data_IF_015366624874
#
_entry.id   IF_015366624874
#
_cell.length_a   1.000
_cell.length_b   1.000
_cell.length_c   1.000
_cell.angle_alpha   90.00
_cell.angle_beta   90.00
_cell.angle_gamma   90.00
#
_symmetry.space_group_name_H-M   'P 1'
#
loop_
_entity.id
_entity.type
_entity.pdbx_description
1 polymer ?
#
# COMPACT_ATOMS: atom_id res chain seq x y z
N UNK A 1 10.99 16.08 27.10
CA UNK A 1 11.16 15.15 26.54
C UNK A 1 9.89 14.42 26.07
N UNK A 2 9.67 14.38 24.99
CA UNK A 2 8.78 14.41 23.93
C UNK A 2 8.45 12.72 23.86
N UNK A 3 7.43 11.89 24.50
CA UNK A 3 6.77 10.74 24.82
C UNK A 3 6.48 10.43 23.26
N UNK A 4 7.24 9.25 22.28
CA UNK A 4 7.23 9.16 21.24
C UNK A 4 6.05 8.36 20.84
N UNK A 5 4.88 8.93 20.75
CA UNK A 5 3.83 8.85 20.19
C UNK A 5 4.00 8.95 18.85
N UNK A 6 3.15 8.41 17.87
CA UNK A 6 2.58 8.58 16.49
C UNK A 6 2.11 9.68 16.35
N UNK A 7 1.23 9.88 15.15
CA UNK A 7 0.19 10.92 15.05
C UNK A 7 -1.20 10.01 14.67
N UNK A 8 -1.86 10.59 14.92
CA UNK A 8 -3.57 10.57 15.31
C UNK A 8 -3.80 9.36 13.69
N UNK A 9 -4.32 8.26 13.89
CA UNK A 9 -4.65 7.77 12.41
C UNK A 9 -6.30 7.19 12.47
N UNK A 10 -7.01 7.54 11.46
CA UNK A 10 -8.69 7.05 11.47
C UNK A 10 -8.52 6.13 10.39
N UNK A 11 -9.06 5.33 10.67
CA UNK A 11 -9.37 4.08 9.38
C UNK A 11 -11.04 3.66 9.59
N UNK A 12 -11.71 3.16 8.30
CA UNK A 12 -12.73 2.37 7.89
C UNK A 12 -12.50 0.93 8.30
N UNK A 13 -14.06 0.40 8.65
CA UNK A 13 -13.65 -1.13 9.10
C UNK A 13 -14.52 -1.43 7.64
N UNK A 14 -14.38 -2.77 6.63
CA UNK A 14 -15.25 -3.06 5.85
C UNK A 14 -16.39 -2.94 6.37
N UNK A 15 -17.64 -3.51 5.39
CA UNK A 15 -19.02 -4.01 5.94
C UNK A 15 -19.07 -4.55 6.63
N UNK A 16 -20.27 -5.04 7.51
CA UNK A 16 -20.63 -6.13 7.87
C UNK A 16 -20.51 -7.50 7.11
N UNK A 17 -20.77 -8.51 7.38
CA UNK A 17 -21.04 -10.07 6.18
C UNK A 17 -22.51 -10.11 5.86
N UNK A 18 -22.62 -10.46 4.83
CA UNK A 18 -23.94 -10.02 4.10
C UNK A 18 -24.55 -8.33 4.12
N UNK A 19 -23.74 -7.12 3.82
CA UNK A 19 -24.05 -6.51 3.27
C UNK A 19 -24.45 -6.12 1.47
N UNK A 20 -25.12 -5.46 1.34
CA UNK A 20 -25.76 -5.31 -0.39
C UNK A 20 -24.63 -4.64 -0.91
N UNK A 21 -23.62 -3.94 -0.22
CA UNK A 21 -22.62 -3.66 -1.28
C UNK A 21 -21.29 -3.57 -0.79
N UNK A 22 -19.85 -3.92 -1.37
CA UNK A 22 -18.77 -3.97 -1.34
C UNK A 22 -18.04 -3.03 -2.64
N UNK A 23 -17.07 -2.29 -2.11
CA UNK A 23 -16.03 -1.95 -3.32
C UNK A 23 -14.61 -1.95 -2.59
N UNK A 24 -13.65 -2.48 -3.43
CA UNK A 24 -12.60 -3.25 -3.26
C UNK A 24 -11.79 -2.26 -4.82
N UNK A 25 -10.43 -2.19 -4.43
CA UNK A 25 -9.37 -2.25 -5.13
C UNK A 25 -8.32 -3.19 -5.34
N UNK A 26 -8.19 -3.55 -6.47
CA UNK A 26 -6.97 -5.20 -6.68
C UNK A 26 -5.83 -4.61 -7.43
N UNK A 27 -4.97 -4.71 -7.30
CA UNK A 27 -3.48 -4.77 -8.26
C UNK A 27 -2.74 -6.01 -7.85
N UNK A 28 -1.49 -5.85 -8.55
CA UNK A 28 -0.30 -6.91 -8.84
C UNK A 28 0.85 -6.16 -9.10
N UNK A 29 2.30 -6.45 -8.44
CA UNK A 29 3.48 -6.50 -9.60
C UNK A 29 3.65 -4.52 -9.52
N UNK A 30 3.39 -4.24 -8.15
CA UNK A 30 3.66 -2.63 -7.68
C UNK A 30 4.74 -2.41 -7.52
N UNK A 31 5.53 -3.01 -7.05
CA UNK A 31 6.90 -2.50 -6.17
C UNK A 31 6.89 -0.97 -5.36
N UNK A 32 7.89 -0.46 -5.66
CA UNK A 32 8.23 1.22 -5.55
C UNK A 32 9.12 1.41 -6.29
N UNK A 33 9.05 2.70 -6.29
CA UNK A 33 10.51 3.61 -6.75
C UNK A 33 10.86 4.94 -6.14
N UNK A 34 11.92 5.26 -5.95
CA UNK A 34 12.24 6.73 -5.11
C UNK A 34 11.64 8.08 -5.78
N UNK A 35 11.37 8.94 -4.85
CA UNK A 35 10.34 9.85 -5.03
C UNK A 35 11.58 10.93 -5.71
N UNK A 36 12.82 11.03 -5.80
CA UNK A 36 14.24 11.53 -6.13
C UNK A 36 14.53 10.95 -7.47
N UNK A 37 15.85 11.79 -7.74
CA UNK A 37 16.74 10.89 -8.81
C UNK A 37 17.36 9.78 -8.35
N UNK A 38 17.40 9.16 -6.96
CA UNK A 38 18.05 8.06 -6.15
C UNK A 38 17.43 6.85 -7.43
N UNK A 39 18.95 6.33 -7.07
CA UNK A 39 18.95 4.77 -7.50
C UNK A 39 18.78 3.72 -6.61
N UNK A 40 18.30 2.40 -6.94
CA UNK A 40 17.56 1.52 -5.55
C UNK A 40 17.71 0.05 -6.51
N UNK A 41 17.48 -0.93 -5.88
CA UNK A 41 17.52 -2.19 -6.34
C UNK A 41 15.87 -2.14 -6.69
N UNK A 42 15.70 -2.48 -8.00
CA UNK A 42 14.61 -2.66 -9.31
C UNK A 42 13.71 -1.42 -8.51
N UNK A 43 13.60 -0.67 -9.64
CA UNK A 43 12.98 0.27 -9.62
C UNK A 43 11.33 -0.04 -10.47
N UNK A 44 10.20 0.24 -9.82
CA UNK A 44 8.71 -0.21 -10.32
C UNK A 44 8.28 1.96 -10.49
N UNK A 45 8.95 2.65 -11.76
CA UNK A 45 7.98 3.80 -11.91
C UNK A 45 6.90 3.99 -11.85
N UNK A 46 6.02 3.19 -11.96
CA UNK A 46 4.56 3.09 -12.34
C UNK A 46 4.08 3.01 -11.03
N UNK A 47 4.79 2.01 -10.07
CA UNK A 47 4.53 2.19 -8.20
C UNK A 47 3.70 3.44 -7.66
N UNK A 48 4.41 4.85 -7.91
CA UNK A 48 3.68 6.30 -7.56
C UNK A 48 2.53 6.83 -8.41
N UNK A 49 2.24 6.21 -9.46
CA UNK A 49 0.74 6.36 -10.16
C UNK A 49 -0.25 5.93 -9.18
N UNK A 50 0.38 4.23 -9.28
CA UNK A 50 -1.16 3.24 -8.73
C UNK A 50 -1.31 4.23 -7.61
N UNK A 51 -0.15 4.28 -6.36
CA UNK A 51 -0.46 5.19 -5.15
C UNK A 51 -1.03 6.30 -5.06
N UNK A 52 -0.30 6.88 -6.41
CA UNK A 52 -1.40 8.33 -5.77
C UNK A 52 -2.66 8.16 -6.81
N UNK A 53 -3.22 7.48 -7.83
CA UNK A 53 -4.90 7.06 -7.78
C UNK A 53 -5.29 6.52 -7.03
N UNK A 54 -4.52 5.46 -5.82
CA UNK A 54 -5.24 4.67 -5.05
C UNK A 54 -6.02 5.65 -3.88
N UNK A 55 -4.89 6.86 -3.36
CA UNK A 55 -5.26 7.54 -2.67
C UNK A 55 -6.13 8.76 -2.93
N UNK A 56 -6.16 9.01 -4.16
CA UNK A 56 -7.50 9.51 -4.84
C UNK A 56 -9.10 8.89 -4.08
N UNK A 57 -9.14 7.22 -5.15
CA UNK A 57 -10.14 6.85 -4.51
C UNK A 57 -10.02 6.47 -3.00
N UNK A 58 -9.54 6.25 -2.48
CA UNK A 58 -9.66 5.92 -0.43
C UNK A 58 -9.90 7.25 -0.11
N UNK A 59 -9.60 8.41 -0.63
CA UNK A 59 -9.70 9.76 0.00
C UNK A 59 -11.74 10.17 -0.18
N UNK A 60 -11.95 9.59 -1.37
CA UNK A 60 -13.21 10.09 -1.96
C UNK A 60 -14.22 8.87 -0.69
N UNK A 61 -14.08 7.97 0.07
CA UNK A 61 -14.77 7.11 1.15
C UNK A 61 -15.52 6.12 0.10
N UNK A 62 -15.02 6.12 -1.01
CA UNK A 62 -15.83 4.40 -1.34
C UNK A 62 -15.24 3.48 -1.63
N UNK A 63 -14.06 3.35 -0.75
CA UNK A 63 -13.42 2.24 -0.73
C UNK A 63 -12.94 1.39 0.63
N UNK A 64 -13.92 0.01 0.54
CA UNK A 64 -13.76 -0.73 1.81
C UNK A 64 -12.03 -1.36 2.29
N UNK A 65 -11.52 -1.68 0.82
CA UNK A 65 -10.31 -2.63 1.35
C UNK A 65 -9.89 -2.72 -0.03
N UNK A 66 -8.23 -3.16 0.18
CA UNK A 66 -7.34 -3.06 -0.96
C UNK A 66 -7.18 -4.50 -1.08
N UNK A 67 -6.77 -5.06 -1.67
CA UNK A 67 -5.91 -6.42 -2.29
C UNK A 67 -4.80 -6.35 -3.03
N UNK A 68 -3.60 -6.73 -2.76
CA UNK A 68 -2.36 -6.23 -3.22
C UNK A 68 -1.74 -8.08 -3.57
N UNK A 69 -2.24 -8.13 -5.20
CA UNK A 69 -2.10 -9.85 -5.11
C UNK A 69 -0.79 -9.87 -5.66
N UNK A 70 0.78 -10.19 -4.83
CA UNK A 70 1.59 -10.36 -4.94
C UNK A 70 2.62 -9.37 -5.74
N UNK A 71 3.89 -9.68 -5.66
CA UNK A 71 4.78 -9.53 -5.94
C UNK A 71 4.94 -7.43 -5.75
N UNK A 72 5.30 -7.97 -4.17
CA UNK A 72 4.82 -6.69 -3.47
C UNK A 72 5.77 -5.38 -3.47
N UNK A 73 7.08 -5.75 -2.74
CA UNK A 73 7.84 -4.05 -3.01
C UNK A 73 9.18 -4.69 -4.16
N UNK A 74 9.40 -6.11 -4.32
CA UNK A 74 10.36 -6.59 -5.32
C UNK A 74 12.11 -6.43 -4.48
N UNK A 75 11.96 -6.49 -3.15
CA UNK A 75 13.17 -6.02 -2.41
C UNK A 75 13.97 -7.54 -2.41
N UNK A 76 13.83 -8.29 -2.50
CA UNK A 76 14.29 -9.24 -3.19
C UNK A 76 15.92 -9.85 -2.39
N UNK A 77 16.19 -9.50 -1.22
CA UNK A 77 17.47 -9.56 -0.41
C UNK A 77 17.32 -7.84 0.25
N UNK A 78 17.37 -7.22 -0.38
CA UNK A 78 17.74 -5.60 -0.01
C UNK A 78 16.27 -5.18 1.00
N UNK A 79 16.62 -5.73 2.31
CA UNK A 79 15.53 -5.24 3.03
C UNK A 79 14.80 -3.71 3.66
N UNK A 80 16.00 -2.81 3.35
CA UNK A 80 15.57 -1.54 3.54
C UNK A 80 14.54 -0.80 2.69
N UNK A 81 13.92 -1.51 1.05
CA UNK A 81 12.92 -1.61 0.86
C UNK A 81 11.93 -1.67 1.29
N UNK A 82 11.20 -2.85 2.28
CA UNK A 82 10.13 -2.68 2.51
C UNK A 82 10.07 -1.75 3.12
N UNK A 83 10.99 -1.05 4.64
CA UNK A 83 10.46 0.67 4.22
C UNK A 83 9.81 1.03 3.95
N UNK A 84 10.92 1.43 2.60
CA UNK A 84 10.63 2.31 1.63
C UNK A 84 8.88 1.81 0.60
N UNK A 85 8.58 0.53 1.03
CA UNK A 85 7.51 0.38 0.34
C UNK A 85 6.12 0.67 1.71
N UNK A 86 6.74 0.37 2.74
CA UNK A 86 5.56 0.23 3.84
C UNK A 86 5.58 1.57 3.91
N UNK A 87 6.21 2.68 3.94
CA UNK A 87 6.12 4.66 3.92
C UNK A 87 5.33 4.94 2.60
N UNK A 88 5.44 4.32 1.73
CA UNK A 88 5.07 4.78 0.40
C UNK A 88 3.29 4.28 0.51
N UNK A 89 3.14 2.72 0.76
CA UNK A 89 2.00 2.87 1.19
C UNK A 89 1.12 3.24 2.28
N UNK A 90 1.77 4.15 3.12
CA UNK A 90 0.97 4.51 4.23
C UNK A 90 -0.24 5.23 4.35
N UNK A 91 -0.32 5.77 3.41
CA UNK A 91 -1.65 6.75 2.93
C UNK A 91 -2.61 6.04 2.39
N UNK A 92 -2.60 4.99 2.23
CA UNK A 92 -3.91 3.70 1.82
C UNK A 92 -3.85 2.84 3.04
N UNK A 93 -2.14 1.96 3.70
CA UNK A 93 -2.56 0.85 4.59
C UNK A 93 -3.04 1.32 5.72
N UNK A 94 -3.26 2.60 6.13
CA UNK A 94 -3.25 3.47 7.82
C UNK A 94 -4.88 3.58 7.82
N UNK A 95 -5.49 3.85 6.51
CA UNK A 95 -7.04 4.39 6.06
C UNK A 95 -8.06 2.81 5.76
N UNK A 96 -7.63 1.78 5.41
CA UNK A 96 -8.53 0.80 5.04
C UNK A 96 -7.78 -0.57 5.16
N UNK A 97 -8.20 -1.44 5.19
CA UNK A 97 -7.62 -2.73 5.25
C UNK A 97 -6.52 -3.19 3.95
N UNK A 98 -5.23 -3.57 4.07
CA UNK A 98 -4.92 -4.16 2.68
C UNK A 98 -4.19 -5.19 2.91
N UNK A 99 -5.15 -5.82 1.86
CA UNK A 99 -4.60 -7.43 2.24
C UNK A 99 -3.29 -8.34 1.11
N UNK A 100 -2.42 -9.19 1.27
CA UNK A 100 -1.60 -9.51 0.38
C UNK A 100 -1.78 -10.50 -0.08
N UNK A 101 -1.08 -11.14 -0.86
CA UNK A 101 -0.65 -12.14 -1.49
C UNK A 101 0.91 -12.28 -1.79
N UNK A 102 1.39 -14.03 -1.67
CA UNK A 102 2.67 -13.93 -2.15
C UNK A 102 2.70 -14.37 -3.41
N UNK A 103 3.93 -13.47 -3.99
CA UNK A 103 4.19 -13.48 -5.78
C UNK A 103 5.72 -13.91 -5.14
N UNK A 104 6.49 -14.35 -6.42
CA UNK A 104 7.71 -15.41 -6.52
C UNK A 104 8.86 -14.51 -6.26
N UNK A 105 8.75 -13.31 -6.02
CA UNK A 105 9.54 -11.74 -5.13
C UNK A 105 9.38 -11.93 -4.13
N UNK A 106 8.32 -12.35 -3.30
CA UNK A 106 8.44 -12.83 -1.83
C UNK A 106 9.02 -14.39 -1.88
N UNK A 107 8.98 -15.74 -2.32
CA UNK A 107 9.52 -16.54 -1.72
C UNK A 107 11.69 -16.74 -1.93
#
# INVERSE_FOLDING_TARGET
MEVGWSDQIQFQTPPAGGSDELKFLVYGDMGKAPLDPSTEHYIQPGSLSVVKAMVGEVGNGNVDSIFHIGDISYATGFLVEWDYFLQLISPLASRVSYMTAIGNHER
#
